data_IF_533064615057
#
_entry.id   IF_533064615057
#
_cell.length_a   1.000
_cell.length_b   1.000
_cell.length_c   1.000
_cell.angle_alpha   90.00
_cell.angle_beta   90.00
_cell.angle_gamma   90.00
#
_symmetry.space_group_name_H-M   'P 1'
#
loop_
_entity.id
_entity.type
_entity.pdbx_description
1 polymer ?
#
# COMPACT_ATOMS: atom_id res chain seq x y z
N UNK A 1 -19.35 -0.08 -19.40
CA UNK A 1 -20.05 1.38 -18.92
C UNK A 1 -20.49 1.72 -20.24
N UNK A 2 -19.50 2.48 -21.56
CA UNK A 2 -20.91 3.00 -22.20
C UNK A 2 -21.45 2.37 -23.62
N UNK A 3 -21.11 0.75 -23.61
CA UNK A 3 -22.06 0.14 -24.03
C UNK A 3 -23.67 0.06 -23.16
N UNK A 4 -23.42 0.03 -21.89
CA UNK A 4 -24.61 -0.42 -20.73
C UNK A 4 -25.42 0.70 -20.83
N UNK A 5 -24.82 2.32 -21.08
CA UNK A 5 -25.59 3.45 -20.62
C UNK A 5 -25.59 4.23 -22.48
N UNK A 6 -25.12 3.33 -23.31
CA UNK A 6 -24.92 4.00 -24.46
C UNK A 6 -24.72 5.32 -24.86
N UNK A 7 -23.61 5.91 -24.39
CA UNK A 7 -23.11 7.29 -24.35
C UNK A 7 -21.85 7.52 -24.87
N UNK A 8 -21.51 7.92 -25.97
CA UNK A 8 -20.15 8.38 -26.66
C UNK A 8 -19.31 9.01 -25.78
N UNK A 9 -19.88 10.01 -25.06
CA UNK A 9 -19.39 11.05 -23.85
C UNK A 9 -18.78 9.73 -22.40
N UNK A 10 -19.66 8.88 -21.90
CA UNK A 10 -18.83 8.08 -21.08
C UNK A 10 -18.06 6.85 -21.98
N UNK A 11 -18.25 6.74 -23.11
CA UNK A 11 -16.50 6.46 -23.89
C UNK A 11 -15.55 6.74 -23.77
N UNK A 12 -15.55 8.35 -24.43
CA UNK A 12 -14.55 9.01 -24.09
C UNK A 12 -14.03 9.11 -22.94
N UNK A 13 -14.73 9.64 -21.77
CA UNK A 13 -14.16 9.76 -20.13
C UNK A 13 -13.64 8.31 -19.78
N UNK A 14 -14.55 7.32 -20.11
CA UNK A 14 -13.58 6.28 -19.33
C UNK A 14 -12.40 5.96 -20.20
N UNK A 15 -12.00 6.37 -21.40
CA UNK A 15 -10.89 5.92 -21.96
C UNK A 15 -9.81 6.80 -21.57
N UNK A 16 -10.56 8.20 -21.59
CA UNK A 16 -9.25 9.22 -20.77
C UNK A 16 -9.17 8.65 -19.22
N UNK A 17 -9.93 8.26 -18.11
CA UNK A 17 -9.45 7.87 -17.37
C UNK A 17 -8.57 6.60 -17.05
N UNK A 18 -8.89 5.45 -18.49
CA UNK A 18 -8.04 4.70 -18.40
C UNK A 18 -6.39 5.18 -18.56
N UNK A 19 -6.58 6.17 -19.49
CA UNK A 19 -5.08 6.47 -19.43
C UNK A 19 -4.37 6.57 -18.46
N UNK A 20 -5.25 7.08 -17.21
CA UNK A 20 -4.39 7.96 -15.56
C UNK A 20 -3.84 6.23 -15.20
N UNK A 21 -4.39 4.96 -15.78
CA UNK A 21 -3.66 3.64 -15.39
C UNK A 21 -1.85 3.80 -15.73
N UNK A 22 -1.65 4.63 -16.47
CA UNK A 22 -0.13 4.45 -17.10
C UNK A 22 0.73 4.81 -15.44
N UNK A 23 0.11 6.15 -14.66
CA UNK A 23 0.58 6.47 -13.69
C UNK A 23 0.75 5.24 -12.22
N UNK A 24 -0.22 4.61 -12.85
CA UNK A 24 -0.55 3.33 -11.37
C UNK A 24 0.56 2.27 -11.89
N UNK A 25 0.37 2.01 -13.09
CA UNK A 25 1.88 0.98 -13.69
C UNK A 25 2.57 1.40 -13.65
N UNK A 26 3.50 3.52 -13.62
CA UNK A 26 4.78 3.20 -12.84
C UNK A 26 5.19 3.44 -11.65
N UNK A 27 4.19 3.51 -10.96
CA UNK A 27 4.26 3.63 -9.43
C UNK A 27 4.80 2.35 -9.05
N UNK A 28 3.84 1.14 -9.56
CA UNK A 28 4.11 -0.15 -9.42
C UNK A 28 5.68 -0.51 -9.43
N UNK A 29 6.69 -0.36 -10.46
CA UNK A 29 7.51 -0.36 -11.77
C UNK A 29 8.88 0.25 -10.24
N UNK A 30 8.38 1.41 -10.16
CA UNK A 30 9.19 2.03 -9.04
C UNK A 30 9.23 1.82 -7.84
N UNK A 31 7.99 1.02 -7.21
CA UNK A 31 8.05 0.53 -5.72
C UNK A 31 9.20 -1.29 -6.15
N UNK A 32 8.51 -1.94 -7.41
CA UNK A 32 9.35 -2.80 -7.49
C UNK A 32 10.58 -2.81 -7.84
N UNK A 33 11.24 -1.96 -8.11
CA UNK A 33 12.56 -1.67 -8.53
C UNK A 33 12.95 -1.20 -7.27
N UNK A 34 12.77 -0.22 -6.26
CA UNK A 34 13.12 -0.08 -5.16
C UNK A 34 13.34 -1.17 -4.03
N UNK A 35 12.23 -2.36 -4.18
CA UNK A 35 12.45 -3.51 -3.65
C UNK A 35 13.93 -4.16 -3.58
N UNK A 36 14.22 -4.44 -5.43
CA UNK A 36 15.33 -5.07 -6.14
C UNK A 36 16.70 -4.06 -5.58
N UNK A 37 16.72 -2.75 -5.56
CA UNK A 37 17.67 -1.87 -5.19
C UNK A 37 18.06 -2.29 -3.31
N UNK A 38 17.05 -2.58 -2.56
CA UNK A 38 17.57 -2.61 -1.15
C UNK A 38 17.74 -3.93 -0.92
N UNK A 39 16.82 -4.98 -1.21
CA UNK A 39 16.82 -6.34 -0.98
C UNK A 39 18.26 -7.48 -1.67
N UNK A 40 18.26 -6.85 -3.08
CA UNK A 40 19.77 -7.67 -3.84
C UNK A 40 20.56 -6.33 -4.38
N UNK A 41 20.38 -5.23 -3.54
CA UNK A 41 21.99 -4.09 -3.79
C UNK A 41 22.16 -3.56 -5.28
N UNK A 42 21.03 -3.87 -5.60
CA UNK A 42 21.45 -4.18 -7.50
C UNK A 42 21.25 -1.94 -7.81
N UNK A 43 21.50 -1.61 -8.67
CA UNK A 43 21.39 -0.12 -9.09
C UNK A 43 19.97 -0.41 -9.70
N UNK A 44 19.04 1.04 -8.91
CA UNK A 44 18.06 1.21 -9.31
C UNK A 44 17.87 1.02 -11.01
N UNK A 45 18.73 1.54 -11.87
CA UNK A 45 18.24 1.40 -13.30
C UNK A 45 18.01 -0.05 -13.64
N UNK A 46 19.00 -1.26 -13.13
CA UNK A 46 19.04 -2.47 -13.47
C UNK A 46 17.64 -3.13 -12.65
N UNK A 47 17.37 -2.37 -11.62
CA UNK A 47 16.22 -2.94 -10.58
C UNK A 47 14.74 -2.70 -11.43
N UNK A 48 14.83 -1.42 -12.29
CA UNK A 48 13.60 -0.74 -13.21
C UNK A 48 13.75 -2.09 -14.37
N UNK A 49 14.91 -2.58 -14.86
CA UNK A 49 15.05 -2.97 -15.87
C UNK A 49 14.38 -4.83 -15.58
N UNK A 50 14.78 -5.18 -14.29
CA UNK A 50 14.09 -6.50 -13.84
C UNK A 50 13.10 -6.37 -13.38
N UNK A 51 12.58 -5.47 -13.09
CA UNK A 51 10.97 -5.75 -12.82
C UNK A 51 10.33 -5.46 -13.98
N UNK A 52 10.43 -4.59 -15.11
CA UNK A 52 9.92 -4.44 -16.75
C UNK A 52 9.76 -6.10 -17.16
N UNK A 53 10.95 -6.90 -17.20
CA UNK A 53 11.19 -7.99 -17.53
C UNK A 53 10.41 -9.01 -16.97
N UNK A 54 10.49 -9.35 -15.58
CA UNK A 54 9.48 -10.42 -14.95
C UNK A 54 8.20 -9.72 -15.04
N UNK A 55 7.56 -8.28 -15.34
CA UNK A 55 6.32 -8.40 -15.43
C UNK A 55 5.52 -8.76 -16.84
N UNK A 56 6.68 -7.93 -17.71
CA UNK A 56 6.19 -8.62 -18.91
C UNK A 56 6.28 -10.33 -19.34
N UNK A 57 7.27 -10.69 -18.82
CA UNK A 57 7.28 -12.19 -18.50
C UNK A 57 5.71 -13.28 -18.23
N UNK A 58 6.07 -12.64 -16.84
CA UNK A 58 4.17 -12.80 -16.60
C UNK A 58 2.85 -12.57 -17.34
N UNK A 59 3.03 -11.49 -17.91
CA UNK A 59 1.96 -11.41 -18.51
C UNK A 59 1.71 -11.85 -20.01
N UNK A 60 3.24 -12.60 -20.19
CA UNK A 60 2.58 -13.24 -21.46
C UNK A 60 2.18 -14.90 -21.59
N UNK A 61 2.57 -14.75 -20.33
CA UNK A 61 2.26 -16.39 -19.71
C UNK A 61 0.82 -16.31 -19.17
N UNK A 62 0.13 -15.54 -18.43
CA UNK A 62 -0.55 -15.10 -17.73
C UNK A 62 -2.23 -15.45 -18.89
N UNK A 63 -3.14 -16.30 -18.90
CA UNK A 63 -4.31 -16.09 -18.84
C UNK A 63 -5.49 -15.38 -17.57
N UNK A 64 -6.44 -14.71 -18.23
CA UNK A 64 -7.57 -14.42 -17.17
C UNK A 64 -7.70 -14.74 -16.34
N UNK A 65 -7.35 -16.33 -15.83
CA UNK A 65 -7.72 -17.26 -14.73
C UNK A 65 -6.40 -17.36 -13.66
N UNK A 66 -4.93 -17.07 -14.63
CA UNK A 66 -4.00 -16.78 -13.70
C UNK A 66 -3.83 -15.79 -13.17
N UNK A 67 -4.22 -14.75 -13.69
CA UNK A 67 -4.11 -13.27 -13.33
C UNK A 67 -5.30 -13.21 -11.91
N UNK A 68 -5.96 -13.72 -12.04
CA UNK A 68 -7.19 -13.82 -10.56
C UNK A 68 -6.67 -14.46 -9.28
N UNK A 69 -5.90 -15.82 -9.75
CA UNK A 69 -5.63 -16.71 -8.57
C UNK A 69 -4.32 -15.71 -8.22
N UNK A 70 -3.23 -15.27 -8.63
CA UNK A 70 -2.10 -14.64 -8.10
C UNK A 70 -2.86 -13.33 -7.90
N UNK A 71 -3.48 -12.93 -8.12
CA UNK A 71 -4.28 -11.72 -7.78
C UNK A 71 -5.26 -12.03 -6.07
N UNK A 72 -5.35 -13.14 -6.03
CA UNK A 72 -5.44 -13.69 -4.46
C UNK A 72 -4.68 -14.22 -3.61
N UNK A 73 -3.42 -14.65 -4.11
CA UNK A 73 -2.47 -14.86 -3.45
C UNK A 73 -1.39 -14.09 -2.94
N UNK A 74 -1.45 -12.84 -3.76
CA UNK A 74 -0.70 -11.69 -3.26
C UNK A 74 -1.64 -10.74 -2.27
N UNK A 75 -2.77 -10.64 -2.30
CA UNK A 75 -3.46 -10.18 -1.55
C UNK A 75 -3.89 -10.86 0.16
N UNK A 76 -3.47 -12.50 -0.04
CA UNK A 76 -3.42 -12.48 1.56
C UNK A 76 -1.40 -12.75 1.91
N UNK A 77 -1.14 -12.36 0.78
CA UNK A 77 0.38 -12.06 1.25
C UNK A 77 0.67 -10.35 1.73
N UNK A 78 -0.07 -9.71 1.46
CA UNK A 78 -0.13 -8.16 1.59
C UNK A 78 -0.99 -8.17 3.50
N UNK A 79 -1.83 -8.70 3.51
CA UNK A 79 -2.68 -9.14 4.77
C UNK A 79 -1.34 -9.53 6.07
N UNK A 80 -0.71 -10.52 5.50
CA UNK A 80 0.33 -11.13 6.50
C UNK A 80 1.61 -9.87 6.77
N UNK A 81 1.77 -9.18 5.21
CA UNK A 81 3.01 -8.21 5.51
C UNK A 81 2.29 -7.33 6.54
N UNK A 82 1.08 -6.86 6.32
CA UNK A 82 0.38 -5.61 7.37
C UNK A 82 0.56 -6.04 8.74
N UNK A 83 0.43 -7.75 9.26
CA UNK A 83 -0.34 -7.70 10.38
C UNK A 83 1.36 -8.24 10.86
N UNK A 84 2.11 -8.34 10.33
CA UNK A 84 3.71 -8.52 10.67
C UNK A 84 4.19 -7.16 11.05
N UNK A 85 4.05 -6.07 10.42
CA UNK A 85 4.11 -4.63 10.45
C UNK A 85 3.41 -3.96 11.60
N UNK A 86 2.22 -4.59 12.18
CA UNK A 86 1.52 -4.17 13.22
C UNK A 86 2.24 -4.70 14.56
N UNK A 87 2.57 -5.99 14.25
CA UNK A 87 3.44 -6.68 15.55
C UNK A 87 4.07 -5.76 15.98
N UNK A 88 5.39 -5.55 14.42
CA UNK A 88 6.66 -5.08 15.29
C UNK A 88 6.53 -3.67 15.75
N UNK A 89 5.71 -3.11 15.10
CA UNK A 89 5.38 -1.37 15.38
C UNK A 89 4.68 -1.56 16.78
N UNK A 90 3.86 -2.31 17.46
CA UNK A 90 3.22 -2.73 18.81
C UNK A 90 4.34 -3.10 19.52
N UNK A 91 4.97 -3.81 19.44
CA UNK A 91 6.26 -4.30 20.21
C UNK A 91 7.52 -3.70 20.22
N UNK A 92 7.72 -2.85 19.48
CA UNK A 92 8.53 -1.85 19.61
C UNK A 92 10.12 -2.20 18.27
N UNK A 93 9.69 -3.28 17.97
CA UNK A 93 11.07 -4.03 17.53
C UNK A 93 12.33 -3.14 16.79
N UNK A 94 13.78 -3.46 17.51
CA UNK A 94 14.89 -2.60 17.11
C UNK A 94 15.06 -0.94 18.19
N UNK A 95 14.41 -1.11 19.05
CA UNK A 95 14.25 -0.64 20.67
C UNK A 95 14.69 -1.55 21.54
N UNK A 96 15.49 -0.75 22.47
CA UNK A 96 15.32 -1.13 23.79
C UNK A 96 14.29 -0.90 24.67
N UNK A 97 13.59 -2.16 24.64
CA UNK A 97 12.24 -1.84 25.45
C UNK A 97 11.28 -2.92 24.76
N UNK A 98 10.19 -2.34 25.42
CA UNK A 98 8.77 -2.69 24.44
C UNK A 98 7.79 -2.08 24.23
N UNK A 99 7.27 -1.79 23.22
CA UNK A 99 5.79 -0.63 23.40
C UNK A 99 5.93 0.16 22.22
N UNK A 100 5.14 0.63 21.66
CA UNK A 100 4.79 2.04 20.59
C UNK A 100 5.65 3.14 21.00
N UNK A 101 5.23 3.40 21.96
CA UNK A 101 5.79 5.02 23.00
C UNK A 101 7.36 5.46 22.60
N UNK A 102 8.22 3.95 22.48
CA UNK A 102 9.58 4.29 21.97
C UNK A 102 10.17 5.01 20.70
N UNK A 103 9.06 4.54 19.85
CA UNK A 103 9.11 5.02 18.59
C UNK A 103 7.95 6.42 18.44
N UNK A 104 7.27 6.58 19.35
CA UNK A 104 6.92 8.48 19.57
C UNK A 104 8.04 9.34 20.39
N UNK A 105 8.71 8.41 20.96
CA UNK A 105 9.88 9.26 21.80
C UNK A 105 11.40 9.25 20.65
N UNK A 106 11.40 8.48 20.15
CA UNK A 106 12.38 8.59 19.18
C UNK A 106 11.82 9.53 17.59
N UNK A 107 10.85 9.96 17.93
CA UNK A 107 10.50 10.81 16.60
C UNK A 107 10.27 12.07 17.10
N UNK A 108 9.62 12.46 18.81
CA UNK A 108 9.83 13.82 19.19
C UNK A 108 10.88 13.85 19.24
N UNK A 109 12.19 13.72 19.22
CA UNK A 109 13.56 13.47 19.40
C UNK A 109 13.61 14.40 18.23
N UNK A 110 13.85 13.68 16.91
CA UNK A 110 14.17 14.37 15.75
C UNK A 110 13.74 15.23 15.48
N UNK A 111 12.47 15.05 15.91
CA UNK A 111 11.51 16.53 15.21
C UNK A 111 9.97 16.87 16.40
N UNK A 112 9.98 17.46 17.22
CA UNK A 112 8.92 17.65 18.05
C UNK A 112 7.74 17.69 17.65
N UNK A 113 7.62 18.38 16.23
CA UNK A 113 6.11 18.02 15.46
C UNK A 113 5.53 16.89 15.05
N UNK A 114 6.58 15.73 15.04
CA UNK A 114 5.90 14.63 14.44
C UNK A 114 5.87 13.47 16.09
N UNK A 115 5.59 14.32 16.65
CA UNK A 115 4.90 13.85 18.37
C UNK A 115 3.32 13.25 18.12
N UNK A 116 2.97 12.58 18.13
CA UNK A 116 1.39 11.56 18.34
C UNK A 116 0.75 12.89 18.91
N UNK A 117 0.88 14.05 19.79
CA UNK A 117 0.28 14.56 20.75
C UNK A 117 -0.16 15.80 19.44
N UNK A 118 0.73 15.95 18.23
CA UNK A 118 0.33 17.15 17.40
C UNK A 118 -0.88 16.70 16.18
N UNK A 119 -0.78 15.48 15.98
CA UNK A 119 -1.19 15.05 14.41
C UNK A 119 -2.50 15.69 14.63
N UNK A 120 -3.67 15.65 15.78
CA UNK A 120 -4.69 15.96 16.27
C UNK A 120 -4.91 17.68 16.45
N UNK A 121 -4.19 18.25 16.56
CA UNK A 121 -3.75 19.80 16.96
C UNK A 121 -4.59 20.57 15.82
N UNK A 122 -5.26 21.95 15.89
CA UNK A 122 -5.33 22.71 14.55
C UNK A 122 -4.12 23.05 14.07
N UNK A 123 -4.00 23.09 12.85
CA UNK A 123 -2.89 23.04 11.96
C UNK A 123 -2.36 22.24 10.92
N UNK A 124 -2.35 20.98 11.59
CA UNK A 124 -2.32 19.75 10.78
C UNK A 124 -2.61 19.12 9.37
N UNK A 125 -2.03 19.31 8.65
CA UNK A 125 -2.28 19.30 7.06
C UNK A 125 -3.50 18.10 7.12
N UNK A 126 -3.10 17.11 7.90
CA UNK A 126 -3.91 15.79 7.01
C UNK A 126 -5.22 15.97 8.38
N UNK A 127 -4.57 16.03 9.70
CA UNK A 127 -5.85 15.56 10.76
C UNK A 127 -6.02 16.93 11.84
N UNK A 128 -5.79 17.95 11.45
CA UNK A 128 -6.14 19.33 12.04
C UNK A 128 -7.19 19.63 12.01
N UNK A 129 -8.70 19.34 11.34
CA UNK A 129 -9.49 19.62 11.76
C UNK A 129 -10.93 18.70 10.92
N UNK A 130 -11.60 18.29 11.71
CA UNK A 130 -12.82 17.18 11.37
C UNK A 130 -12.88 17.12 10.00
N UNK A 131 -13.21 18.71 9.54
CA UNK A 131 -12.78 18.62 8.11
C UNK A 131 -12.18 17.81 7.02
N UNK A 132 -11.03 18.01 7.46
CA UNK A 132 -9.76 17.55 6.63
C UNK A 132 -9.93 15.87 6.72
N UNK A 133 -10.07 15.29 7.76
CA UNK A 133 -10.59 13.81 8.02
C UNK A 133 -11.72 13.25 7.36
N UNK A 134 -12.99 14.34 7.51
CA UNK A 134 -14.05 13.42 6.58
C UNK A 134 -13.58 14.12 5.27
N UNK A 135 -12.74 15.05 4.63
CA UNK A 135 -11.91 14.71 2.99
C UNK A 135 -11.22 13.00 2.84
N UNK A 136 -10.56 12.96 3.98
CA UNK A 136 -10.30 11.88 3.63
C UNK A 136 -10.90 10.69 3.43
N UNK A 137 -11.88 10.66 4.13
CA UNK A 137 -13.16 9.49 3.84
C UNK A 137 -14.15 9.65 2.51
N UNK A 138 -13.98 10.84 2.23
CA UNK A 138 -15.02 11.06 0.47
C UNK A 138 -13.56 11.01 -0.27
N UNK A 139 -12.35 11.10 -0.48
CA UNK A 139 -11.70 10.98 -1.32
C UNK A 139 -11.26 9.54 -1.50
N UNK A 140 -11.49 8.47 -0.56
CA UNK A 140 -11.51 7.24 -0.85
C UNK A 140 -12.51 6.41 -1.64
N UNK A 141 -14.07 7.39 -1.73
CA UNK A 141 -15.09 7.17 -2.53
C UNK A 141 -14.60 6.34 -3.70
N UNK A 142 -14.02 7.47 -4.53
CA UNK A 142 -13.52 6.65 -5.79
C UNK A 142 -12.98 5.67 -5.66
N UNK A 143 -12.18 5.58 -5.12
CA UNK A 143 -11.17 4.43 -5.12
C UNK A 143 -11.97 3.08 -5.58
N UNK A 144 -13.25 3.21 -4.14
CA UNK A 144 -13.93 1.98 -4.09
C UNK A 144 -14.78 1.96 -5.49
N UNK A 145 -14.93 3.10 -6.84
CA UNK A 145 -15.71 3.15 -7.69
C UNK A 145 -15.03 2.73 -8.91
N UNK A 146 -13.70 2.33 -8.51
CA UNK A 146 -12.71 2.20 -10.01
C UNK A 146 -13.46 0.94 -10.58
N UNK A 147 -13.47 1.23 -12.32
CA UNK A 147 -14.39 0.12 -12.62
C UNK A 147 -13.39 -1.05 -12.67
N UNK A 148 -12.00 -1.38 -12.79
CA UNK A 148 -11.74 -3.05 -12.41
C UNK A 148 -12.28 -3.02 -10.83
N UNK A 149 -12.55 -2.62 -9.80
CA UNK A 149 -13.18 -3.28 -9.10
C UNK A 149 -14.76 -3.26 -8.92
N UNK A 150 -15.45 -2.48 -9.59
CA UNK A 150 -16.40 -1.93 -9.70
C UNK A 150 -17.47 -3.40 -10.61
N UNK A 151 -16.59 -4.04 -11.75
CA UNK A 151 -17.05 -4.65 -11.91
C UNK A 151 -17.35 -6.14 -11.66
N UNK A 152 -16.17 -6.37 -10.45
CA UNK A 152 -16.13 -7.88 -9.45
C UNK A 152 -17.63 -7.47 -8.28
N UNK A 153 -17.50 -6.20 -8.06
CA UNK A 153 -18.85 -5.91 -6.63
C UNK A 153 -19.64 -6.26 -7.91
N UNK A 154 -20.40 -5.26 -9.26
CA UNK A 154 -21.21 -5.82 -10.09
C UNK A 154 -22.05 -7.21 -10.57
N UNK A 155 -20.65 -8.40 -10.25
CA UNK A 155 -20.55 -9.36 -10.48
C UNK A 155 -21.27 -10.36 -9.74
N UNK A 156 -21.41 -9.96 -8.54
CA UNK A 156 -22.10 -10.32 -7.52
C UNK A 156 -23.71 -10.09 -7.47
N UNK A 157 -24.48 -11.28 -7.72
CA UNK A 157 -25.61 -11.21 -8.37
C UNK A 157 -26.65 -11.30 -6.35
N UNK A 158 -26.29 -12.19 -5.79
CA UNK A 158 -27.19 -12.93 -4.78
C UNK A 158 -26.60 -11.58 -3.23
N UNK A 159 -28.06 -11.04 -2.62
CA UNK A 159 -27.42 -10.13 -1.34
C UNK A 159 -26.22 -10.99 -0.28
N UNK A 160 -26.51 -12.14 -0.01
CA UNK A 160 -25.77 -13.03 0.72
C UNK A 160 -24.10 -12.78 0.72
N UNK A 161 -23.91 -13.09 -1.15
CA UNK A 161 -22.36 -13.00 -1.67
C UNK A 161 -21.98 -11.41 -1.40
N UNK A 162 -22.63 -10.51 -1.53
CA UNK A 162 -22.71 -8.96 -1.64
C UNK A 162 -22.22 -8.83 0.09
N UNK A 163 -23.09 -9.27 0.77
CA UNK A 163 -22.65 -9.44 2.76
C UNK A 163 -21.25 -9.58 2.77
N UNK A 164 -20.84 -11.01 2.64
CA UNK A 164 -19.85 -11.84 2.72
C UNK A 164 -18.68 -10.86 2.14
N UNK A 165 -18.88 -10.25 0.52
CA UNK A 165 -17.54 -9.50 0.52
C UNK A 165 -17.54 -8.07 0.59
N UNK A 166 -18.48 -7.54 2.02
CA UNK A 166 -17.80 -6.16 2.66
C UNK A 166 -17.38 -6.78 3.75
N UNK A 167 -18.12 -8.10 4.55
CA UNK A 167 -17.49 -8.46 5.84
C UNK A 167 -16.06 -9.05 5.60
N UNK A 168 -15.83 -9.18 4.35
CA UNK A 168 -14.05 -9.52 3.91
C UNK A 168 -13.26 -8.53 3.72
N UNK A 169 -13.87 -7.35 2.95
CA UNK A 169 -13.42 -6.64 2.17
C UNK A 169 -12.78 -5.23 3.47
N UNK A 170 -13.39 -4.87 4.28
CA UNK A 170 -13.71 -4.01 5.00
C UNK A 170 -12.73 -4.18 6.20
N UNK A 171 -12.84 -5.35 6.66
CA UNK A 171 -11.63 -5.35 7.96
C UNK A 171 -9.92 -5.69 6.89
N UNK A 172 -10.02 -6.36 5.92
CA UNK A 172 -9.09 -6.65 5.22
C UNK A 172 -8.22 -5.17 4.67
N UNK A 173 -9.24 -4.48 3.89
CA UNK A 173 -8.54 -2.96 3.69
C UNK A 173 -8.29 -2.42 4.87
N UNK A 174 -8.75 -2.36 6.02
CA UNK A 174 -8.62 -1.66 7.08
C UNK A 174 -7.12 -2.52 8.17
N UNK A 175 -6.58 -3.62 8.12
CA UNK A 175 -5.74 -4.29 8.51
C UNK A 175 -4.14 -3.52 7.29
N UNK A 176 -4.58 -3.93 5.99
CA UNK A 176 -4.00 -3.19 4.71
C UNK A 176 -3.42 -1.41 5.07
N UNK A 177 -4.36 -0.52 5.72
CA UNK A 177 -3.78 0.43 6.43
C UNK A 177 -2.69 0.46 7.67
N UNK A 178 -2.42 -0.81 8.09
CA UNK A 178 -1.17 -0.57 9.23
C UNK A 178 -0.28 -0.51 8.67
N UNK A 179 0.09 -1.03 7.25
CA UNK A 179 1.28 -0.76 6.39
C UNK A 179 1.80 0.73 6.97
N UNK A 180 1.23 1.88 6.97
CA UNK A 180 1.65 3.22 7.16
C UNK A 180 2.83 3.29 9.14
N UNK A 181 2.16 2.27 9.79
CA UNK A 181 2.96 1.78 10.67
C UNK A 181 4.02 1.46 10.60
N UNK A 182 4.56 1.24 9.79
CA UNK A 182 6.19 0.02 9.28
C UNK A 182 6.92 1.50 8.75
N UNK A 183 6.14 2.57 8.09
CA UNK A 183 6.46 3.67 7.61
C UNK A 183 7.34 4.62 8.72
N UNK A 184 6.34 4.95 9.82
CA UNK A 184 6.39 5.38 10.90
C UNK A 184 7.85 4.68 11.79
N UNK A 185 7.61 3.81 11.76
CA UNK A 185 8.85 2.48 12.55
C UNK A 185 10.39 2.82 12.17
N UNK A 186 10.18 2.69 10.56
CA UNK A 186 11.27 2.83 9.82
C UNK A 186 11.48 4.40 9.92
N UNK A 187 10.73 5.63 9.87
CA UNK A 187 11.41 6.92 10.08
C UNK A 187 11.59 7.00 11.51
N UNK A 188 11.41 6.30 12.48
CA UNK A 188 11.88 6.55 13.90
C UNK A 188 13.31 5.59 13.87
N UNK A 189 13.72 4.70 13.21
CA UNK A 189 15.17 4.02 13.72
C UNK A 189 15.75 4.59 12.71
N UNK A 190 15.34 5.02 11.25
CA UNK A 190 16.53 5.58 10.57
C UNK A 190 16.62 7.01 10.07
N UNK A 191 15.78 7.62 11.15
CA UNK A 191 16.19 9.08 10.61
C UNK A 191 15.45 9.84 9.33
N UNK A 192 15.79 10.89 8.87
CA UNK A 192 15.32 11.71 7.98
C UNK A 192 15.80 11.08 6.58
N UNK A 193 17.22 10.92 6.25
CA UNK A 193 17.61 10.50 5.27
C UNK A 193 17.67 9.73 4.32
N UNK A 194 16.29 8.89 5.36
CA UNK A 194 15.65 7.44 4.55
C UNK A 194 14.83 8.04 3.45
N UNK A 195 14.64 7.38 2.12
CA UNK A 195 13.89 7.50 1.18
C UNK A 195 12.72 6.88 1.12
N UNK A 196 11.65 7.17 1.24
CA UNK A 196 9.99 7.33 1.41
C UNK A 196 9.71 5.66 0.85
N UNK A 197 9.64 5.92 0.01
CA UNK A 197 9.49 4.58 -0.88
C UNK A 197 10.19 3.25 -0.47
N UNK A 198 11.61 3.63 0.16
CA UNK A 198 12.52 2.44 0.61
C UNK A 198 12.22 2.20 2.55
N UNK A 199 11.30 2.65 3.07
CA UNK A 199 11.42 3.04 4.31
C UNK A 199 10.96 1.62 4.89
N UNK A 200 10.05 0.44 4.48
CA UNK A 200 9.50 -0.49 4.72
C UNK A 200 10.52 -1.88 4.10
N UNK A 201 11.35 -1.74 2.91
CA UNK A 201 12.28 -2.90 2.43
C UNK A 201 13.27 -2.70 3.26
N UNK A 202 13.70 -1.35 3.60
CA UNK A 202 14.71 -1.02 4.77
C UNK A 202 14.93 -1.77 6.22
N UNK A 203 13.47 -1.19 6.39
CA UNK A 203 12.74 -1.65 7.80
C UNK A 203 12.90 -3.39 7.81
N UNK A 204 12.50 -4.18 6.88
CA UNK A 204 12.90 -5.80 6.49
C UNK A 204 14.27 -6.24 6.87
N UNK A 205 15.28 -5.48 5.67
CA UNK A 205 16.27 -5.87 5.69
C UNK A 205 17.10 -5.46 7.32
N UNK A 206 17.26 -4.88 7.64
CA UNK A 206 17.31 -4.43 8.86
C UNK A 206 17.07 -5.38 10.66
N UNK A 207 15.69 -5.76 10.60
CA UNK A 207 15.08 -6.28 11.41
C UNK A 207 15.05 -7.77 11.32
N UNK A 208 15.19 -8.69 10.04
CA UNK A 208 15.27 -9.71 9.68
C UNK A 208 16.17 -10.40 8.60
N UNK A 209 16.26 -11.51 8.92
CA UNK A 209 17.50 -12.77 8.10
C UNK A 209 16.86 -12.45 6.56
N UNK A 210 18.02 -12.47 6.07
CA UNK A 210 17.61 -12.01 4.52
C UNK A 210 17.12 -13.04 3.71
N UNK A 211 16.62 -14.08 4.04
CA UNK A 211 15.41 -14.71 3.50
C UNK A 211 14.42 -14.55 3.40
N UNK A 212 14.15 -14.32 5.03
CA UNK A 212 12.60 -13.48 5.27
C UNK A 212 12.51 -12.42 4.44
N UNK A 213 13.49 -11.39 4.87
CA UNK A 213 13.66 -10.03 4.13
C UNK A 213 12.93 -10.20 2.95
N UNK A 214 13.77 -11.19 2.09
CA UNK A 214 13.39 -11.96 0.50
C UNK A 214 11.78 -11.97 0.36
N UNK A 215 11.40 -12.77 1.00
CA UNK A 215 10.35 -13.38 1.24
C UNK A 215 8.93 -12.12 1.57
N UNK A 216 9.24 -11.07 2.16
CA UNK A 216 8.29 -10.51 2.70
C UNK A 216 8.21 -8.71 1.91
N UNK A 217 9.51 -8.56 0.92
CA UNK A 217 9.79 -7.69 0.38
C UNK A 217 9.37 -7.69 -1.18
#
# INVERSE_FOLDING_TARGET
MGQRYNSNFLRIAFALVSILLVYYIAAQIVAAATIFEVLLGLNYQHGILASVAVIALYITMGGSHADIMTDGIQGVMMVLIALIIAVIFFMGVGFEGTGPSLINDALVKQDPSLGWDNYFKEGDILFGSFWVISLIFVAHIPFAMNPHIGKLAFALKDPKQIRTFMLIAIPVGSILGFTVLGGLHARALFGADIRPDAAIPVLFTQLFPPFVAGLLG
#
